data_IF_289837329005
#
_entry.id   IF_289837329005
#
_cell.length_a   1.000
_cell.length_b   1.000
_cell.length_c   1.000
_cell.angle_alpha   90.00
_cell.angle_beta   90.00
_cell.angle_gamma   90.00
#
_symmetry.space_group_name_H-M   'P 1'
#
loop_
_entity.id
_entity.type
_entity.pdbx_description
1 polymer ?
#
# COMPACT_ATOMS: atom_id res chain seq x y z
N UNK A 1 -18.83 -5.92 1.39
CA UNK A 1 -17.43 -4.92 1.48
C UNK A 1 -16.40 -6.03 1.57
N UNK A 2 -15.47 -5.48 1.37
CA UNK A 2 -14.09 -6.70 1.62
C UNK A 2 -13.85 -6.28 3.10
N UNK A 3 -12.93 -6.81 3.39
CA UNK A 3 -13.01 -6.91 5.22
C UNK A 3 -11.74 -6.49 5.38
N UNK A 4 -11.71 -4.60 4.89
CA UNK A 4 -10.32 -3.98 4.32
C UNK A 4 -9.94 -2.80 4.42
N UNK A 5 -9.09 -2.24 4.41
CA UNK A 5 -8.87 -0.78 4.16
C UNK A 5 -7.59 -0.64 3.32
N UNK A 6 -7.60 -0.04 1.89
CA UNK A 6 -6.53 0.36 1.24
C UNK A 6 -6.17 1.63 1.54
N UNK A 7 -5.11 1.76 1.72
CA UNK A 7 -3.81 2.97 2.54
C UNK A 7 -2.99 3.49 0.91
N UNK A 8 -3.60 4.63 0.81
CA UNK A 8 -2.63 5.38 -0.42
C UNK A 8 -2.36 6.89 -0.01
N UNK A 9 -1.18 7.07 -0.72
CA UNK A 9 -0.84 8.46 -0.76
C UNK A 9 -1.00 9.45 -1.43
N UNK A 10 -0.77 10.74 -1.48
CA UNK A 10 -0.63 12.03 -2.65
C UNK A 10 0.59 12.03 -3.27
N UNK A 11 1.47 11.40 -2.74
CA UNK A 11 2.63 11.09 -3.46
C UNK A 11 3.50 9.78 -2.65
N UNK A 12 4.78 9.48 -2.95
CA UNK A 12 5.73 8.63 -2.47
C UNK A 12 6.65 9.56 -1.14
N UNK A 13 6.52 8.80 0.07
CA UNK A 13 7.61 9.63 1.37
C UNK A 13 6.95 10.56 2.39
N UNK A 14 4.87 10.23 1.90
CA UNK A 14 4.28 10.99 2.68
C UNK A 14 3.76 9.98 4.17
N UNK A 15 4.84 9.30 4.22
CA UNK A 15 4.30 8.70 5.59
C UNK A 15 3.03 7.52 5.75
N UNK A 16 2.55 7.20 4.35
CA UNK A 16 1.91 6.12 4.40
C UNK A 16 2.08 4.74 5.43
N UNK A 17 3.48 4.35 5.17
CA UNK A 17 3.89 2.68 5.94
C UNK A 17 3.72 3.12 7.83
N UNK A 18 4.02 4.47 8.13
CA UNK A 18 4.20 5.19 9.01
C UNK A 18 2.67 4.85 9.55
N UNK A 19 1.39 5.53 8.91
CA UNK A 19 0.75 5.61 9.53
C UNK A 19 -0.25 4.25 9.17
N UNK A 20 -0.10 3.15 8.07
CA UNK A 20 -0.59 2.07 8.41
C UNK A 20 -0.17 0.55 9.31
N UNK A 21 1.28 1.06 9.64
CA UNK A 21 1.64 0.72 10.91
C UNK A 21 0.98 0.77 12.03
N UNK A 22 0.85 2.15 12.33
CA UNK A 22 -0.28 2.73 13.76
C UNK A 22 -1.28 2.49 13.63
N UNK A 23 -1.60 1.99 12.30
CA UNK A 23 -3.61 1.77 12.52
C UNK A 23 -3.48 0.20 12.37
N UNK A 24 -2.45 -0.74 12.03
CA UNK A 24 -2.25 -1.94 12.52
C UNK A 24 -2.35 -2.15 13.99
N UNK A 25 -1.49 -1.43 14.82
CA UNK A 25 -0.97 -1.76 15.98
C UNK A 25 -2.55 -1.40 16.71
N UNK A 26 -3.24 0.18 16.81
CA UNK A 26 -4.37 0.30 17.54
C UNK A 26 -5.19 -0.90 16.88
N UNK A 27 -5.86 -1.31 15.72
CA UNK A 27 -6.77 -2.60 15.29
C UNK A 27 -6.27 -3.57 16.46
N UNK A 28 -5.03 -4.04 16.54
CA UNK A 28 -4.76 -5.11 16.87
C UNK A 28 -4.87 -4.97 19.03
N UNK A 29 -4.64 -3.55 18.93
CA UNK A 29 -5.04 -3.35 20.39
C UNK A 29 -6.30 -3.43 20.87
N UNK A 30 -7.27 -3.08 20.10
CA UNK A 30 -8.71 -3.40 19.78
C UNK A 30 -9.37 -5.01 19.86
N UNK A 31 -8.36 -5.98 19.89
CA UNK A 31 -8.87 -7.29 19.91
C UNK A 31 -9.02 -8.01 18.10
N UNK A 32 -8.78 -7.04 17.38
CA UNK A 32 -8.84 -7.49 16.12
C UNK A 32 -7.62 -8.24 15.32
N UNK A 33 -7.69 -9.64 14.57
CA UNK A 33 -6.70 -9.94 14.04
C UNK A 33 -6.58 -9.70 12.87
N UNK A 34 -5.34 -8.21 12.81
CA UNK A 34 -4.87 -7.88 11.44
C UNK A 34 -3.98 -8.04 10.16
N UNK A 35 -4.80 -8.42 9.58
CA UNK A 35 -3.66 -8.64 8.14
C UNK A 35 -3.12 -7.33 7.64
N UNK A 36 -2.09 -7.91 6.34
CA UNK A 36 -1.33 -6.89 6.06
C UNK A 36 -1.52 -7.26 4.98
N UNK A 37 -0.92 -6.25 4.01
CA UNK A 37 -0.33 -6.68 2.39
C UNK A 37 -0.01 -5.23 1.47
N UNK A 38 0.98 -5.52 1.24
CA UNK A 38 1.92 -4.71 -0.21
C UNK A 38 2.08 -5.28 -0.99
N UNK A 39 1.12 -4.79 -1.84
CA UNK A 39 1.13 -5.83 -3.08
C UNK A 39 2.46 -5.77 -3.91
N UNK A 40 3.00 -4.81 -4.47
CA UNK A 40 4.55 -4.79 -4.80
C UNK A 40 5.15 -3.26 -3.71
N UNK A 41 6.29 -3.73 -3.51
CA UNK A 41 7.63 -2.68 -2.69
C UNK A 41 8.89 -2.42 -3.73
N UNK A 42 9.06 -1.29 -4.05
CA UNK A 42 10.30 -1.08 -5.12
C UNK A 42 11.48 -0.36 -4.23
N UNK A 43 12.31 -0.54 -4.73
CA UNK A 43 13.74 0.02 -4.07
C UNK A 43 13.70 -0.64 -3.04
N UNK A 44 14.08 -1.95 -2.63
CA UNK A 44 14.35 -3.26 -1.78
C UNK A 44 15.54 -3.14 -2.13
N UNK A 45 16.34 -2.68 -0.72
CA UNK A 45 17.69 -3.55 -0.13
C UNK A 45 18.40 -4.80 -0.76
N UNK A 46 19.19 -5.60 -1.35
CA UNK A 46 19.70 -6.35 -1.19
C UNK A 46 20.52 -7.21 -0.08
N UNK A 47 19.76 -7.91 0.61
CA UNK A 47 21.50 -8.75 1.71
C UNK A 47 21.41 -10.05 1.47
N UNK A 48 22.43 -10.47 1.67
CA UNK A 48 22.57 -12.07 1.15
C UNK A 48 21.72 -12.81 0.04
N UNK A 49 21.74 -12.18 -1.38
CA UNK A 49 20.97 -12.38 -2.26
C UNK A 49 19.82 -12.57 -2.29
N UNK A 50 19.21 -11.99 -1.25
CA UNK A 50 17.50 -11.43 -1.22
C UNK A 50 17.18 -10.23 -1.24
N UNK A 51 15.77 -10.07 -1.35
CA UNK A 51 15.35 -8.66 -1.71
C UNK A 51 15.01 -8.45 -0.02
N UNK A 52 15.09 -7.30 0.29
CA UNK A 52 14.31 -6.87 1.65
C UNK A 52 13.39 -5.79 1.48
N UNK A 53 12.01 -6.18 1.77
CA UNK A 53 10.63 -5.10 1.23
C UNK A 53 10.76 -4.15 3.09
N UNK A 54 11.14 -3.44 3.24
CA UNK A 54 11.11 -2.57 4.33
C UNK A 54 9.75 -2.31 4.75
N UNK A 55 9.01 -2.20 4.04
CA UNK A 55 7.38 -1.12 3.91
C UNK A 55 6.76 -2.43 4.81
N UNK A 56 6.80 -3.86 3.94
CA UNK A 56 6.27 -4.98 4.26
C UNK A 56 7.13 -5.45 5.72
N UNK A 57 7.89 -5.45 6.01
CA UNK A 57 8.37 -5.61 7.08
C UNK A 57 8.17 -5.26 8.38
N UNK A 58 7.85 -3.63 8.56
CA UNK A 58 7.47 -3.20 8.83
C UNK A 58 5.73 -3.09 9.42
N UNK A 59 4.79 -3.31 8.52
CA UNK A 59 3.63 -4.00 8.26
C UNK A 59 3.46 -4.97 9.40
N UNK A 60 4.55 -6.07 8.70
CA UNK A 60 4.17 -7.00 9.80
C UNK A 60 4.52 -7.46 11.35
N UNK A 61 5.09 -6.38 11.60
CA UNK A 61 6.04 -6.57 12.41
C UNK A 61 4.79 -5.83 13.42
N UNK A 62 4.34 -4.71 12.86
CA UNK A 62 3.05 -4.21 13.24
C UNK A 62 1.70 -4.45 13.70
N UNK A 63 0.85 -5.34 12.62
CA UNK A 63 0.37 -6.23 12.68
C UNK A 63 0.42 -7.49 13.65
N UNK A 64 1.64 -7.95 14.12
CA UNK A 64 1.88 -9.17 14.58
C UNK A 64 1.57 -10.53 13.46
N UNK A 65 1.44 -10.13 12.29
CA UNK A 65 0.90 -11.31 11.27
C UNK A 65 2.11 -12.84 11.37
N UNK A 66 1.53 -13.77 11.44
CA UNK A 66 2.15 -14.99 11.06
C UNK A 66 2.51 -14.93 9.48
N UNK A 67 1.88 -14.30 8.85
CA UNK A 67 1.50 -14.72 7.32
C UNK A 67 3.52 -14.65 7.09
N UNK A 68 4.06 -15.43 5.86
CA UNK A 68 5.27 -15.39 4.95
C UNK A 68 5.22 -14.23 4.04
N UNK A 69 6.55 -13.72 4.32
CA UNK A 69 6.94 -12.10 3.92
C UNK A 69 6.42 -12.00 2.37
N UNK A 70 6.55 -13.26 1.32
CA UNK A 70 6.49 -13.26 0.39
C UNK A 70 5.15 -13.32 -0.02
N UNK A 71 4.53 -13.71 1.05
CA UNK A 71 2.41 -13.13 0.79
C UNK A 71 2.68 -12.23 1.71
N UNK A 72 2.69 -11.58 2.29
CA UNK A 72 2.60 -9.73 2.62
C UNK A 72 3.08 -9.12 1.29
N UNK A 73 4.11 -9.72 0.81
CA UNK A 73 4.71 -8.40 -0.44
C UNK A 73 5.08 -9.56 -1.59
N UNK A 74 4.20 -9.55 -2.44
CA UNK A 74 4.28 -10.56 -3.52
C UNK A 74 5.46 -10.06 -4.74
N UNK A 75 5.25 -8.77 -4.77
CA UNK A 75 6.13 -8.52 -5.35
C UNK A 75 7.43 -7.43 -4.88
N UNK A 76 8.74 -8.06 -5.46
CA UNK A 76 9.68 -7.07 -4.22
C UNK A 76 10.75 -6.61 -5.74
N UNK A 77 11.00 -5.72 -6.07
CA UNK A 77 12.00 -4.84 -6.96
C UNK A 77 13.25 -4.19 -6.23
N UNK A 78 14.23 -4.29 -7.22
CA UNK A 78 15.35 -3.75 -6.45
C UNK A 78 15.46 -2.75 -6.66
N UNK A 79 15.15 -1.75 -8.06
CA UNK A 79 14.86 -0.32 -8.11
C UNK A 79 14.07 0.27 -7.52
N UNK A 80 14.03 1.90 -7.04
CA UNK A 80 13.41 2.46 -6.63
C UNK A 80 12.40 3.50 -7.34
N UNK A 81 11.71 2.33 -8.61
CA UNK A 81 10.67 3.12 -9.49
C UNK A 81 9.34 2.64 -9.16
N UNK A 82 8.44 3.07 -10.01
CA UNK A 82 6.69 3.01 -10.29
C UNK A 82 7.35 0.97 -10.18
N UNK A 83 6.32 0.81 -9.62
CA UNK A 83 6.37 -0.79 -9.65
C UNK A 83 5.53 -1.94 -10.94
N UNK A 84 4.80 -1.18 -12.07
CA UNK A 84 5.16 -1.71 -13.39
C UNK A 84 6.44 -1.26 -14.33
N UNK A 85 7.13 -0.33 -14.00
CA UNK A 85 8.41 -0.11 -14.29
C UNK A 85 9.86 -0.84 -14.10
N UNK A 86 9.75 -1.09 -12.45
CA UNK A 86 10.19 -1.38 -12.00
C UNK A 86 10.64 -3.63 -12.51
N UNK A 87 8.94 -3.71 -12.40
CA UNK A 87 8.62 -5.47 -13.03
C UNK A 87 9.16 -5.51 -14.40
N UNK A 88 9.23 -4.70 -15.35
CA UNK A 88 9.49 -4.25 -16.58
C UNK A 88 10.90 -4.23 -16.41
N UNK A 89 11.86 -3.70 -15.91
CA UNK A 89 13.13 -3.83 -16.26
C UNK A 89 13.61 -5.05 -15.26
N UNK A 90 12.67 -5.44 -14.77
CA UNK A 90 13.52 -7.01 -14.33
C UNK A 90 12.96 -8.28 -14.93
N UNK A 91 12.49 -7.85 -16.23
CA UNK A 91 11.26 -9.03 -16.87
C UNK A 91 10.34 -9.57 -16.38
N UNK A 92 9.89 -8.82 -15.05
CA UNK A 92 8.43 -9.74 -14.19
C UNK A 92 7.53 -9.26 -14.75
N UNK A 93 5.97 -9.54 -15.05
CA UNK A 93 4.60 -9.32 -15.31
C UNK A 93 4.10 -9.23 -14.20
N UNK A 94 3.54 -7.96 -13.63
CA UNK A 94 2.50 -8.34 -12.49
C UNK A 94 1.33 -9.13 -12.99
N UNK A 95 0.93 -10.20 -12.27
CA UNK A 95 -0.20 -10.52 -12.20
C UNK A 95 -1.40 -9.94 -11.36
N UNK A 96 -2.09 -9.92 -12.03
CA UNK A 96 -3.35 -8.37 -10.74
C UNK A 96 -3.85 -9.92 -10.34
N UNK A 97 -4.97 -11.30 -10.98
CA UNK A 97 -5.32 -12.25 -10.38
C UNK A 97 -5.11 -12.75 -9.38
N UNK A 98 -3.74 -13.17 -9.38
CA UNK A 98 -2.47 -13.29 -8.18
C UNK A 98 -2.52 -12.66 -7.08
N UNK A 99 -2.46 -11.08 -7.07
CA UNK A 99 -2.66 -10.30 -6.17
C UNK A 99 -4.01 -10.28 -5.14
N UNK A 100 -5.38 -10.90 -6.07
CA UNK A 100 -6.28 -10.66 -5.64
C UNK A 100 -6.67 -11.63 -4.88
N UNK A 101 -5.85 -13.05 -5.25
CA UNK A 101 -6.10 -14.29 -4.32
C UNK A 101 -5.48 -14.32 -3.21
N UNK A 102 -3.92 -13.19 -3.66
CA UNK A 102 -3.22 -13.32 -1.78
C UNK A 102 -3.96 -11.99 -0.87
N UNK A 103 -4.66 -11.89 -1.42
CA UNK A 103 -5.52 -10.66 -0.56
C UNK A 103 -6.50 -11.74 0.09
N UNK A 104 -7.20 -12.25 -0.66
CA UNK A 104 -8.60 -13.59 -0.43
C UNK A 104 -8.08 -14.26 0.97
N UNK A 105 -6.81 -14.56 0.56
CA UNK A 105 -5.94 -16.19 1.33
C UNK A 105 -5.39 -14.84 2.92
N UNK A 106 -5.07 -14.12 2.73
CA UNK A 106 -5.11 -13.08 4.13
C UNK A 106 -6.39 -12.97 4.78
N UNK A 107 -7.35 -12.22 4.01
CA UNK A 107 -8.57 -11.68 4.20
C UNK A 107 -9.21 -12.94 4.81
N UNK A 108 -9.23 -14.30 4.76
CA UNK A 108 -9.75 -15.56 5.37
C UNK A 108 -9.45 -15.53 6.43
N UNK A 109 -8.46 -15.23 6.57
CA UNK A 109 -7.94 -15.67 8.43
C UNK A 109 -7.64 -14.65 9.29
N UNK A 110 -7.76 -13.25 8.94
CA UNK A 110 -7.96 -12.10 9.49
C UNK A 110 -9.23 -11.66 9.74
N UNK A 111 -9.35 -10.62 10.74
CA UNK A 111 -10.88 -9.74 10.94
C UNK A 111 -10.66 -8.38 10.08
N UNK A 112 -9.44 -7.72 9.63
CA UNK A 112 -9.33 -6.54 9.08
C UNK A 112 -7.85 -6.75 7.87
N UNK A 113 -8.14 -6.64 7.15
CA UNK A 113 -6.57 -6.51 5.96
C UNK A 113 -6.49 -4.78 5.68
N UNK A 114 -5.38 -4.46 6.24
CA UNK A 114 -4.73 -3.57 5.56
C UNK A 114 -4.39 -3.51 4.27
N UNK A 115 -4.28 -3.36 3.39
CA UNK A 115 -3.49 -2.81 1.93
C UNK A 115 -2.43 -1.48 1.99
N UNK A 116 -1.16 -1.50 1.84
CA UNK A 116 -0.74 -0.75 1.61
C UNK A 116 -0.33 -0.27 0.05
N UNK A 117 -0.61 0.52 -0.58
CA UNK A 117 -0.30 1.14 -2.04
C UNK A 117 1.25 1.54 -2.32
N UNK A 118 2.01 1.49 -3.38
CA UNK A 118 2.97 2.30 -3.66
C UNK A 118 2.54 3.72 -4.21
N UNK A 119 3.12 4.46 -3.77
CA UNK A 119 2.61 6.26 -4.13
C UNK A 119 1.59 6.80 -4.30
N UNK A 120 0.90 7.02 -5.09
CA UNK A 120 -0.91 7.33 -5.06
C UNK A 120 -1.88 6.22 -6.29
N UNK A 121 -3.13 7.05 -6.21
CA UNK A 121 -3.87 5.96 -6.98
C UNK A 121 -3.78 6.12 -8.12
N UNK A 122 -3.12 6.77 -8.54
CA UNK A 122 -2.87 6.70 -10.18
C UNK A 122 -1.73 6.04 -10.75
N UNK A 123 -0.97 5.61 -9.15
CA UNK A 123 0.41 4.59 -9.72
C UNK A 123 0.35 3.42 -10.42
N UNK A 124 0.36 3.01 -12.01
CA UNK A 124 0.32 2.11 -12.95
C UNK A 124 0.56 0.79 -12.07
N UNK A 125 0.13 -0.18 -11.99
CA UNK A 125 0.49 -1.97 -11.84
C UNK A 125 0.31 -2.09 -13.47
N UNK A 126 -0.18 -2.18 -14.50
CA UNK A 126 -0.46 -2.71 -15.65
C UNK A 126 -0.48 -1.45 -16.78
N UNK A 127 -0.65 -1.03 -17.96
CA UNK A 127 -0.04 -0.06 -18.77
C UNK A 127 -1.91 0.69 -18.68
N UNK A 128 -3.06 0.03 -18.28
CA UNK A 128 -4.27 0.42 -18.07
C UNK A 128 -4.69 -0.18 -16.75
N UNK A 129 -4.29 -0.28 -15.94
CA UNK A 129 -4.83 -0.77 -14.34
C UNK A 129 -3.68 -0.23 -13.14
N UNK A 130 -4.49 0.17 -13.04
CA UNK A 130 -3.62 1.33 -11.58
C UNK A 130 -3.55 0.75 -10.18
N UNK A 131 -3.76 1.40 -9.34
CA UNK A 131 -4.28 0.89 -7.79
C UNK A 131 -5.48 1.65 -7.54
N UNK A 132 -6.31 2.40 -7.96
CA UNK A 132 -7.41 3.00 -7.86
C UNK A 132 -8.39 1.89 -8.32
N UNK A 133 -8.07 1.53 -9.65
CA UNK A 133 -8.60 -0.14 -10.08
C UNK A 133 -8.67 -1.15 -9.53
N UNK A 134 -7.51 -1.66 -8.67
CA UNK A 134 -6.95 -2.85 -7.90
C UNK A 134 -7.85 -2.32 -6.72
N UNK A 135 -7.51 -1.20 -5.62
CA UNK A 135 -8.86 -0.86 -4.58
C UNK A 135 -10.53 -1.15 -5.11
N UNK A 136 -10.92 -0.68 -6.29
CA UNK A 136 -12.19 -0.68 -7.08
C UNK A 136 -12.71 -2.06 -6.82
N UNK A 137 -11.36 -2.71 -7.37
CA UNK A 137 -11.89 -4.72 -7.70
C UNK A 137 -11.78 -5.07 -6.81
N UNK A 138 -11.42 -4.88 -5.51
CA UNK A 138 -11.33 -5.66 -4.35
C UNK A 138 -12.65 -5.12 -3.03
N UNK A 139 -13.28 -3.71 -4.06
CA UNK A 139 -14.02 -3.39 -3.00
C UNK A 139 -13.86 -2.79 -1.45
N UNK A 140 -12.55 -1.96 -1.70
CA UNK A 140 -12.16 -1.21 -0.34
C UNK A 140 -12.44 0.10 -0.60
N UNK A 141 -12.51 0.67 1.01
CA UNK A 141 -12.58 1.93 0.89
C UNK A 141 -11.11 2.47 0.85
N UNK A 142 -11.29 3.54 0.81
CA UNK A 142 -9.63 4.02 0.74
C UNK A 142 -9.32 5.53 1.84
N UNK A 143 -8.08 5.39 2.17
CA UNK A 143 -7.57 6.42 3.17
C UNK A 143 -6.61 6.89 2.56
N UNK A 144 -6.49 8.14 2.55
CA UNK A 144 -5.39 9.09 1.53
C UNK A 144 -4.24 9.87 2.55
N UNK A 145 -3.32 9.49 2.37
CA UNK A 145 -1.96 10.28 3.72
C UNK A 145 -1.57 11.26 2.41
N UNK A 146 -1.59 12.10 3.18
CA UNK A 146 -0.84 13.60 2.47
C UNK A 146 0.41 14.12 3.61
N UNK A 147 1.17 14.52 3.34
CA UNK A 147 2.55 14.98 3.48
C UNK A 147 1.63 16.80 4.11
N UNK A 148 2.01 17.23 5.51
CA UNK A 148 1.55 18.70 5.79
C UNK A 148 2.49 19.79 4.99
N UNK A 149 2.33 19.97 4.16
CA UNK A 149 3.62 20.51 2.99
C UNK A 149 2.68 21.41 2.68
N UNK A 150 3.71 22.92 1.73
CA UNK A 150 3.07 23.55 0.77
C UNK A 150 2.57 23.20 -0.60
N UNK A 151 1.61 22.97 -1.20
CA UNK A 151 1.20 22.26 -2.48
C UNK A 151 0.25 20.94 -1.97
N UNK A 152 -0.16 20.75 -0.73
CA UNK A 152 -0.50 19.35 -0.03
C UNK A 152 -1.66 19.80 -0.85
N UNK A 153 -2.80 20.89 -0.52
CA UNK A 153 -3.84 20.97 -0.77
C UNK A 153 -4.54 20.46 -2.51
N UNK A 154 -3.69 21.01 -3.12
CA UNK A 154 -3.95 20.74 -4.52
C UNK A 154 -3.57 19.07 -4.63
N UNK A 155 -2.70 18.69 -4.06
CA UNK A 155 -2.31 16.89 -4.04
C UNK A 155 -3.22 16.25 -3.70
N UNK A 156 -4.33 16.83 -2.42
CA UNK A 156 -5.31 15.78 -1.76
C UNK A 156 -6.57 16.33 -2.76
N UNK A 157 -7.05 17.26 -3.17
CA UNK A 157 -8.13 17.10 -4.22
C UNK A 157 -8.05 16.74 -5.04
N UNK A 158 -7.06 16.66 -6.41
CA UNK A 158 -6.67 16.07 -7.22
C UNK A 158 -6.91 14.44 -6.71
N UNK A 159 -6.32 13.66 -5.79
CA UNK A 159 -6.27 12.40 -5.46
C UNK A 159 -8.08 12.42 -5.15
N UNK A 160 -8.64 13.22 -4.03
CA UNK A 160 -9.86 13.14 -4.02
C UNK A 160 -10.73 12.74 -5.19
N UNK A 161 -10.68 13.56 -5.94
CA UNK A 161 -11.25 13.83 -7.31
C UNK A 161 -11.10 12.39 -8.30
N UNK A 162 -9.63 12.09 -8.45
CA UNK A 162 -9.76 10.72 -8.96
C UNK A 162 -10.25 9.69 -8.21
N UNK A 163 -10.36 9.46 -7.34
CA UNK A 163 -10.98 8.18 -6.79
C UNK A 163 -12.47 8.59 -6.79
N UNK A 164 -13.26 9.80 -6.83
CA UNK A 164 -14.35 9.88 -7.26
C UNK A 164 -14.96 9.44 -8.58
N UNK A 165 -13.97 9.72 -9.61
CA UNK A 165 -14.31 9.58 -10.88
C UNK A 165 -13.87 7.96 -10.87
N UNK A 166 -13.21 7.11 -10.30
CA UNK A 166 -12.64 5.86 -10.40
C UNK A 166 -14.12 4.97 -9.70
N UNK A 167 -14.91 6.05 -9.14
CA UNK A 167 -15.99 4.99 -8.47
C UNK A 167 -15.08 4.14 -6.73
N UNK A 168 -14.40 4.71 -6.66
CA UNK A 168 -13.74 4.33 -5.05
C UNK A 168 -13.87 5.20 -3.71
N UNK A 169 -14.63 4.77 -3.13
CA UNK A 169 -15.24 5.00 -1.61
C UNK A 169 -13.81 5.35 -0.99
N UNK A 170 -13.68 6.60 -0.33
CA UNK A 170 -12.59 7.65 0.29
C UNK A 170 -13.58 7.67 1.58
N UNK A 171 -12.65 6.74 2.79
CA UNK A 171 -13.25 7.04 4.37
C UNK A 171 -12.83 8.20 4.85
N UNK A 172 -11.68 8.81 4.13
CA UNK A 172 -10.74 10.50 4.77
C UNK A 172 -9.52 10.50 4.27
N UNK A 173 -8.87 11.16 4.73
CA UNK A 173 -7.45 11.56 4.98
C UNK A 173 -7.37 11.97 6.17
N UNK A 174 -5.55 11.43 6.28
CA UNK A 174 -4.81 12.05 6.92
C UNK A 174 -3.72 12.77 6.91
N UNK A 175 -3.46 13.74 7.35
CA UNK A 175 -2.04 14.86 7.16
C UNK A 175 -1.04 14.69 8.08
N UNK A 176 -0.06 14.06 7.70
CA UNK A 176 0.81 13.55 8.57
C UNK A 176 2.13 14.79 7.93
N UNK A 177 2.59 15.16 9.65
CA UNK A 177 3.80 15.83 9.78
C UNK A 177 5.01 14.85 9.01
N UNK A 178 5.38 15.43 8.38
CA UNK A 178 6.88 14.35 7.83
C UNK A 178 7.84 16.10 8.20
N UNK A 179 9.03 15.76 8.98
CA UNK A 179 9.68 16.49 9.33
C UNK A 179 10.69 16.31 8.35
N UNK A 180 11.50 17.82 7.77
CA UNK A 180 12.17 17.70 6.50
C UNK A 180 13.65 17.28 7.54
N UNK A 181 13.95 16.53 6.86
CA UNK A 181 15.06 15.78 6.77
C UNK A 181 15.51 14.34 7.48
N UNK A 182 13.81 13.72 7.42
CA UNK A 182 13.75 12.15 7.48
C UNK A 182 13.88 11.75 5.87
N UNK A 183 15.49 11.97 5.19
CA UNK A 183 15.05 10.93 4.19
C UNK A 183 15.37 9.81 4.57
N UNK A 184 14.60 8.58 4.56
CA UNK A 184 14.41 7.78 4.54
C UNK A 184 15.56 6.57 3.68
#
# INVERSE_FOLDING_TARGET
>A
MGKGVFITGTDTGVGKTFFACKLAVLLRKSGYRVGVMKPAESGCPEQQGKLYPQDAILLKEASASQDPLDKICPYQFREPLAPRVAAQRQGITLDIDRLIDVYNEITSTHDITLIEGAGGLMVPLLPSYTYADFARVLKLPVIVVAANRLGMINHLLLTLEHARCKGVCVLGYVLNRVESGAAL
#
